data_IF_430331656190
#
_entry.id   IF_430331656190
#
_cell.length_a   1.000
_cell.length_b   1.000
_cell.length_c   1.000
_cell.angle_alpha   90.00
_cell.angle_beta   90.00
_cell.angle_gamma   90.00
#
_symmetry.space_group_name_H-M   'P 1'
#
loop_
_entity.id
_entity.type
_entity.pdbx_description
1 polymer ?
#
# COMPACT_ATOMS: atom_id res chain seq x y z
N UNK A 1 3.43 8.21 -21.26
CA UNK A 1 4.12 8.85 -19.76
C UNK A 1 3.23 8.51 -18.54
N UNK A 2 2.39 7.67 -19.00
CA UNK A 2 1.62 6.74 -17.66
C UNK A 2 2.61 5.71 -16.65
N UNK A 3 3.34 4.67 -17.45
CA UNK A 3 4.32 4.16 -16.70
C UNK A 3 5.23 4.72 -16.06
N UNK A 4 5.85 5.76 -16.00
CA UNK A 4 6.68 6.36 -14.92
C UNK A 4 6.33 7.17 -14.04
N UNK A 5 4.90 7.33 -13.96
CA UNK A 5 4.14 8.32 -13.14
C UNK A 5 4.12 6.55 -12.50
N UNK A 6 3.15 5.90 -12.60
CA UNK A 6 3.08 4.65 -11.46
C UNK A 6 4.10 4.00 -11.48
N UNK A 7 5.33 3.81 -11.66
CA UNK A 7 6.51 3.58 -10.58
C UNK A 7 6.97 4.30 -9.61
N UNK A 8 6.96 5.94 -10.02
CA UNK A 8 6.86 6.72 -8.81
C UNK A 8 5.96 6.48 -7.73
N UNK A 9 4.60 6.56 -7.86
CA UNK A 9 4.07 5.64 -7.05
C UNK A 9 3.31 4.23 -6.47
N UNK A 10 3.85 3.58 -6.99
CA UNK A 10 4.00 2.35 -6.68
C UNK A 10 5.03 1.80 -5.73
N UNK A 11 6.58 2.03 -6.14
CA UNK A 11 7.75 1.69 -5.28
C UNK A 11 7.43 2.21 -3.81
N UNK A 12 7.11 3.23 -3.85
CA UNK A 12 7.19 3.78 -2.34
C UNK A 12 6.13 3.14 -1.54
N UNK A 13 4.50 3.22 -2.06
CA UNK A 13 3.44 2.07 -1.44
C UNK A 13 4.09 0.81 -1.10
N UNK A 14 4.59 0.12 -1.78
CA UNK A 14 5.21 -1.10 -1.85
C UNK A 14 6.29 -0.90 -0.83
N UNK A 15 7.64 -0.39 -0.85
CA UNK A 15 8.17 0.12 0.14
C UNK A 15 7.66 0.35 1.88
N UNK A 16 7.04 1.22 1.73
CA UNK A 16 6.14 1.60 3.29
C UNK A 16 5.45 -0.06 3.53
N UNK A 17 4.06 -0.59 2.49
CA UNK A 17 3.94 -1.56 3.13
C UNK A 17 4.73 -3.00 3.36
N UNK A 18 6.16 -3.15 2.86
CA UNK A 18 7.31 -4.21 3.13
C UNK A 18 7.76 -3.85 4.60
N UNK A 19 7.57 -2.05 5.25
CA UNK A 19 8.90 -1.65 6.08
C UNK A 19 7.60 -1.48 7.31
N UNK A 20 6.37 -0.89 6.95
CA UNK A 20 5.54 -0.72 8.32
C UNK A 20 4.49 -2.11 8.86
N UNK A 21 4.26 -2.91 7.30
CA UNK A 21 3.14 -4.07 7.82
C UNK A 21 4.33 -5.13 7.78
N UNK A 22 5.29 -5.20 7.74
CA UNK A 22 5.93 -7.02 7.61
C UNK A 22 5.47 -7.44 6.27
N UNK A 23 4.56 -6.53 5.58
CA UNK A 23 4.11 -7.13 4.27
C UNK A 23 4.76 -7.79 3.07
N UNK A 24 5.36 -8.87 3.45
CA UNK A 24 6.20 -10.04 2.55
C UNK A 24 5.03 -10.84 1.47
N UNK A 25 4.00 -10.79 1.62
CA UNK A 25 2.80 -11.40 0.59
C UNK A 25 1.48 -11.21 0.98
N UNK A 26 0.66 -11.54 -0.35
CA UNK A 26 -0.61 -11.59 -0.09
C UNK A 26 -1.30 -12.30 0.43
N UNK A 27 -2.20 -12.47 1.26
CA UNK A 27 -2.70 -13.31 2.30
C UNK A 27 -3.54 -14.16 1.34
N UNK A 28 -4.46 -13.47 0.52
CA UNK A 28 -5.42 -14.02 -0.18
C UNK A 28 -4.92 -13.91 -2.03
N UNK A 29 -5.39 -15.17 -2.56
CA UNK A 29 -5.47 -15.02 -3.78
C UNK A 29 -6.41 -14.55 -4.64
N UNK A 30 -6.36 -13.73 -5.58
CA UNK A 30 -7.64 -13.27 -6.87
C UNK A 30 -7.60 -11.86 -6.38
N UNK A 31 -7.94 -11.37 -7.85
CA UNK A 31 -7.64 -9.70 -8.06
C UNK A 31 -8.77 -9.21 -7.23
N UNK A 32 -9.72 -9.42 -7.24
CA UNK A 32 -10.69 -8.33 -6.38
C UNK A 32 -10.46 -8.59 -4.72
N UNK A 33 -9.70 -10.00 -4.14
CA UNK A 33 -9.49 -9.81 -2.85
C UNK A 33 -8.15 -9.27 -2.50
N UNK A 34 -7.44 -9.28 -3.53
CA UNK A 34 -5.62 -8.75 -3.17
C UNK A 34 -6.31 -7.23 -3.19
N UNK A 35 -6.98 -6.51 -3.85
CA UNK A 35 -7.31 -5.15 -4.13
C UNK A 35 -7.93 -4.09 -2.54
N UNK A 36 -8.67 -5.15 -2.07
CA UNK A 36 -9.17 -5.05 -0.61
C UNK A 36 -7.93 -4.63 0.37
N UNK A 37 -7.17 -6.19 0.35
CA UNK A 37 -5.95 -6.31 1.08
C UNK A 37 -5.18 -4.88 1.26
N UNK A 38 -4.87 -4.93 -0.30
CA UNK A 38 -3.76 -3.43 -0.49
C UNK A 38 -4.70 -1.38 0.02
N UNK A 39 -6.33 -1.76 -0.31
CA UNK A 39 -7.08 -0.86 -0.06
C UNK A 39 -6.96 -0.79 1.79
N UNK A 40 -6.91 -1.91 2.45
CA UNK A 40 -6.94 -1.64 3.76
C UNK A 40 -5.69 -1.21 4.56
N UNK A 41 -4.84 -1.82 3.52
CA UNK A 41 -2.86 -1.32 4.23
C UNK A 41 -3.18 -0.07 3.59
N UNK A 42 -3.37 0.43 2.53
CA UNK A 42 -3.30 1.68 2.49
C UNK A 42 -3.95 2.65 3.39
N UNK A 43 -5.39 2.43 3.37
CA UNK A 43 -5.85 3.10 4.96
C UNK A 43 -5.23 3.30 6.10
N UNK A 44 -4.91 2.32 6.71
CA UNK A 44 -4.00 1.92 7.78
C UNK A 44 -2.72 3.12 7.26
N UNK A 45 -1.94 3.00 6.51
CA UNK A 45 -0.99 4.17 6.54
C UNK A 45 -0.98 5.64 6.12
N UNK A 46 -2.52 5.83 5.58
CA UNK A 46 -2.90 6.87 5.98
C UNK A 46 -3.72 7.74 6.98
N UNK A 47 -3.81 7.03 8.02
CA UNK A 47 -4.37 6.80 9.24
C UNK A 47 -3.23 7.62 9.84
N UNK A 48 -1.96 6.35 9.76
CA UNK A 48 -0.84 6.98 10.48
C UNK A 48 0.15 8.52 10.07
N UNK A 49 -0.83 8.59 8.88
CA UNK A 49 0.08 10.36 8.47
C UNK A 49 -1.05 11.33 8.92
N UNK A 50 -2.64 11.06 8.77
CA UNK A 50 -2.99 12.00 9.51
C UNK A 50 -2.84 11.67 11.30
N UNK A 51 -2.92 10.81 12.30
CA UNK A 51 -2.58 10.96 13.10
C UNK A 51 -0.99 11.72 13.61
N UNK A 52 -0.46 11.65 12.60
CA UNK A 52 1.04 12.85 12.57
C UNK A 52 1.07 14.28 11.93
N UNK A 53 -0.14 14.60 11.69
CA UNK A 53 -0.52 15.65 11.53
C UNK A 53 -1.50 16.35 12.24
N UNK A 54 -1.61 15.37 12.97
CA UNK A 54 -2.45 16.08 14.40
C UNK A 54 -1.96 16.76 15.80
#
# INVERSE_FOLDING_TARGET
>A
MIYRQRKVDVVPVFGFLKANLGFTRFSVRGKSKAENEIGLALMAVNRRKYAVRG
#
